data_IF_428518731758
#
_entry.id   IF_428518731758
#
_cell.length_a   1.000
_cell.length_b   1.000
_cell.length_c   1.000
_cell.angle_alpha   90.00
_cell.angle_beta   90.00
_cell.angle_gamma   90.00
#
_symmetry.space_group_name_H-M   'P 1'
#
loop_
_entity.id
_entity.type
_entity.pdbx_description
1 polymer ?
#
# COMPACT_ATOMS: atom_id res chain seq x y z
N UNK A 1 19.33 18.38 12.50
CA UNK A 1 21.08 18.54 12.80
C UNK A 1 21.45 17.23 11.43
N UNK A 2 21.18 16.39 11.54
CA UNK A 2 21.36 15.15 11.19
C UNK A 2 21.03 14.79 9.66
N UNK A 3 19.97 15.24 9.54
CA UNK A 3 19.61 16.13 8.05
C UNK A 3 20.25 16.77 7.53
N UNK A 4 20.57 18.31 8.42
CA UNK A 4 21.67 19.04 7.71
C UNK A 4 22.79 18.62 7.30
N UNK A 5 23.07 17.60 7.85
CA UNK A 5 24.67 17.16 7.97
C UNK A 5 24.78 15.59 6.93
N UNK A 6 23.31 15.45 6.19
CA UNK A 6 22.77 14.52 5.27
C UNK A 6 23.12 15.08 4.19
N UNK A 7 22.88 16.08 3.88
CA UNK A 7 22.77 16.81 2.80
C UNK A 7 24.52 17.35 2.20
N UNK A 8 25.26 17.30 3.33
CA UNK A 8 26.86 17.22 2.92
C UNK A 8 27.20 16.38 2.00
N UNK A 9 26.39 14.23 2.12
CA UNK A 9 26.46 13.69 1.17
C UNK A 9 25.69 12.99 -0.07
N UNK A 10 24.88 13.74 -0.81
CA UNK A 10 24.08 13.83 -1.71
C UNK A 10 24.92 14.39 -2.96
N UNK A 11 24.84 13.61 -3.79
CA UNK A 11 25.92 13.76 -4.98
C UNK A 11 25.54 14.63 -5.83
N UNK A 12 26.14 15.77 -6.69
CA UNK A 12 25.85 16.62 -7.10
C UNK A 12 24.75 16.61 -8.23
N UNK A 13 24.07 15.22 -8.93
CA UNK A 13 23.28 15.12 -9.99
C UNK A 13 22.28 14.62 -9.26
N UNK A 14 21.79 14.56 -8.12
CA UNK A 14 20.83 14.27 -6.93
C UNK A 14 19.92 15.54 -6.43
N UNK A 15 19.48 16.44 -7.42
CA UNK A 15 19.27 18.01 -6.84
C UNK A 15 17.85 17.66 -6.09
N UNK A 16 17.22 16.76 -6.39
CA UNK A 16 15.89 16.28 -5.95
C UNK A 16 16.07 15.89 -4.34
N UNK A 17 16.66 14.96 -4.00
CA UNK A 17 17.30 14.42 -2.70
C UNK A 17 18.17 15.95 -1.73
N UNK A 18 18.72 16.97 -2.38
CA UNK A 18 18.98 18.34 -1.73
C UNK A 18 17.96 18.85 -1.29
N UNK A 19 16.75 18.66 -2.16
CA UNK A 19 15.45 19.58 -2.14
C UNK A 19 14.80 19.04 -1.11
N UNK A 20 14.30 18.07 -1.13
CA UNK A 20 13.55 16.76 0.08
C UNK A 20 14.21 17.37 0.90
N UNK A 21 15.66 17.18 1.53
CA UNK A 21 16.09 17.31 2.83
C UNK A 21 16.03 18.71 3.65
N UNK A 22 16.51 19.73 2.36
CA UNK A 22 16.23 21.20 2.66
C UNK A 22 14.64 21.36 3.27
N UNK A 23 13.34 20.54 2.59
CA UNK A 23 12.47 20.90 3.11
C UNK A 23 12.00 19.77 4.17
N UNK A 24 12.45 18.72 4.51
CA UNK A 24 12.34 17.96 5.84
C UNK A 24 13.17 19.00 6.99
N UNK A 25 13.57 19.58 6.68
CA UNK A 25 14.64 20.56 8.05
C UNK A 25 13.83 21.31 8.17
N UNK A 26 13.24 22.61 7.05
CA UNK A 26 12.32 23.16 7.51
C UNK A 26 10.81 23.28 8.01
N UNK A 27 10.58 21.52 7.77
CA UNK A 27 9.54 21.42 8.42
C UNK A 27 9.34 20.74 9.92
N UNK A 28 10.45 20.68 10.10
CA UNK A 28 11.12 19.65 11.42
C UNK A 28 11.43 20.49 12.67
N UNK A 29 12.11 21.85 12.27
CA UNK A 29 12.37 22.97 12.49
C UNK A 29 10.79 23.70 12.54
N UNK A 30 9.95 24.48 11.89
CA UNK A 30 9.31 24.83 12.05
C UNK A 30 7.50 25.01 12.04
N UNK A 31 7.33 23.08 11.54
CA UNK A 31 5.90 22.29 12.09
C UNK A 31 5.06 22.51 10.73
N UNK A 32 6.07 23.16 9.64
CA UNK A 32 5.09 23.16 8.43
C UNK A 32 4.18 22.03 8.10
N UNK A 33 3.17 21.55 7.59
CA UNK A 33 2.90 20.59 6.58
C UNK A 33 2.95 20.64 5.17
N UNK A 34 3.39 22.03 4.74
CA UNK A 34 3.08 22.51 3.52
C UNK A 34 4.76 22.49 2.82
N UNK A 35 6.07 22.13 3.89
CA UNK A 35 7.37 22.19 3.65
C UNK A 35 6.97 20.85 3.85
N UNK A 36 6.83 19.96 4.59
CA UNK A 36 6.65 17.93 4.45
C UNK A 36 6.33 17.81 3.17
N UNK A 37 4.79 18.37 2.64
CA UNK A 37 4.64 17.83 0.98
C UNK A 37 5.61 18.13 0.31
N UNK A 38 6.20 19.28 0.24
CA UNK A 38 7.11 19.66 -0.61
C UNK A 38 8.53 18.53 -0.47
N UNK A 39 9.03 18.88 0.57
CA UNK A 39 9.86 17.70 0.45
C UNK A 39 9.31 16.25 -0.37
N UNK A 40 8.31 15.63 0.41
CA UNK A 40 7.18 13.99 -0.66
C UNK A 40 7.13 14.59 -1.83
N UNK A 41 6.47 15.67 -2.60
CA UNK A 41 6.95 16.58 -4.01
C UNK A 41 8.35 16.23 -4.63
N UNK A 42 9.50 16.39 -3.90
CA UNK A 42 10.84 16.27 -4.37
C UNK A 42 11.10 14.70 -4.51
N UNK A 43 10.44 14.13 -3.23
CA UNK A 43 11.06 12.75 -2.95
C UNK A 43 10.36 11.86 -3.91
N UNK A 44 9.22 11.96 -4.62
CA UNK A 44 8.87 11.06 -5.23
C UNK A 44 8.89 11.39 -7.00
N UNK A 45 9.93 12.05 -7.07
CA UNK A 45 10.75 12.59 -8.24
C UNK A 45 12.01 11.97 -8.37
N UNK A 46 12.29 12.19 -7.06
CA UNK A 46 14.09 10.98 -6.87
C UNK A 46 13.92 9.89 -7.36
N UNK A 47 14.35 9.68 -8.76
CA UNK A 47 13.84 7.77 -9.06
C UNK A 47 15.02 7.47 -9.16
N UNK A 48 14.98 6.07 -8.71
CA UNK A 48 16.22 4.69 -8.55
C UNK A 48 17.22 5.36 -7.97
N UNK A 49 17.11 5.90 -6.72
CA UNK A 49 18.43 6.10 -5.29
C UNK A 49 19.00 5.05 -5.17
N UNK A 50 19.95 5.33 -5.26
CA UNK A 50 20.95 3.97 -4.52
C UNK A 50 20.75 3.50 -3.21
N UNK A 51 20.31 4.48 -2.45
CA UNK A 51 19.67 4.73 -1.02
C UNK A 51 18.19 5.31 -1.08
N UNK A 52 17.83 4.52 -0.77
CA UNK A 52 15.98 5.05 -0.74
C UNK A 52 15.45 5.77 1.03
N UNK A 53 15.23 6.75 1.11
CA UNK A 53 14.78 7.10 2.57
C UNK A 53 12.92 8.34 2.26
N UNK A 54 12.62 7.63 3.89
CA UNK A 54 11.67 8.98 4.12
C UNK A 54 11.66 8.98 5.46
N UNK A 55 10.89 9.94 5.80
CA UNK A 55 11.23 10.58 7.44
C UNK A 55 9.83 11.42 7.52
N UNK A 56 9.14 11.61 8.91
CA UNK A 56 7.97 12.41 8.85
C UNK A 56 7.16 11.98 9.76
N UNK A 57 5.74 12.50 9.95
CA UNK A 57 4.67 12.35 10.35
C UNK A 57 3.72 11.30 9.86
N UNK A 58 4.40 9.87 9.50
CA UNK A 58 3.46 9.15 8.05
C UNK A 58 2.06 8.65 8.39
N UNK A 59 2.23 7.63 9.32
CA UNK A 59 1.39 6.87 8.95
C UNK A 59 0.07 6.76 10.33
N UNK A 60 -1.38 7.04 10.36
CA UNK A 60 -1.96 7.39 11.41
C UNK A 60 -2.73 6.52 11.81
N UNK A 61 -2.54 4.86 11.91
CA UNK A 61 -3.05 3.80 12.11
C UNK A 61 -3.58 4.33 13.96
N UNK A 62 -2.49 4.80 14.62
CA UNK A 62 -2.21 4.42 16.22
C UNK A 62 -3.09 5.85 16.82
N UNK A 63 -3.33 6.52 16.38
CA UNK A 63 -4.28 7.76 16.32
C UNK A 63 -5.59 7.37 16.75
N UNK A 64 -6.34 7.15 17.46
CA UNK A 64 -7.69 6.49 17.88
C UNK A 64 -8.71 7.59 16.86
N UNK A 65 -8.66 8.70 16.44
CA UNK A 65 -9.42 9.44 15.48
C UNK A 65 -8.99 9.42 14.05
N UNK A 66 -7.41 8.62 13.99
CA UNK A 66 -6.93 8.37 12.68
C UNK A 66 -6.52 9.46 11.78
N UNK A 67 -6.36 10.80 12.27
CA UNK A 67 -5.79 11.83 11.53
C UNK A 67 -4.29 12.48 11.85
N UNK A 68 -3.93 11.88 12.77
CA UNK A 68 -2.61 12.37 13.26
C UNK A 68 -1.54 11.28 13.35
N UNK A 69 -0.50 11.94 12.00
CA UNK A 69 0.87 10.64 11.97
C UNK A 69 1.54 10.00 12.89
N UNK A 70 2.10 8.97 13.56
CA UNK A 70 2.91 8.28 13.75
C UNK A 70 4.57 9.04 13.19
N UNK A 71 5.44 9.25 14.12
CA UNK A 71 6.62 9.72 13.60
C UNK A 71 7.11 8.28 13.07
N UNK A 72 8.38 8.11 11.82
CA UNK A 72 8.82 6.78 11.25
C UNK A 72 9.55 7.99 10.65
N UNK A 73 10.96 6.73 10.21
CA UNK A 73 11.61 7.05 9.22
C UNK A 73 12.60 6.05 9.00
N UNK A 74 12.90 5.60 7.48
CA UNK A 74 13.95 4.52 6.98
C UNK A 74 15.13 4.88 6.38
N UNK A 75 16.21 3.94 5.93
CA UNK A 75 17.17 4.46 5.23
C UNK A 75 17.27 2.89 5.00
N UNK A 76 17.19 2.71 3.51
CA UNK A 76 17.19 1.57 3.02
C UNK A 76 17.97 1.13 1.61
N UNK A 77 18.87 0.67 1.46
CA UNK A 77 19.78 0.13 -0.15
C UNK A 77 18.71 -0.73 -0.93
N UNK A 78 18.75 -0.15 -2.38
CA UNK A 78 17.93 -0.86 -3.25
C UNK A 78 18.23 -1.73 -3.98
N UNK A 79 17.53 -2.92 -4.16
CA UNK A 79 17.84 -4.15 -4.44
C UNK A 79 17.15 -4.43 -6.08
N UNK A 80 18.24 -3.97 -6.80
CA UNK A 80 18.20 -3.49 -8.26
C UNK A 80 17.72 -4.67 -8.74
N UNK A 81 18.31 -6.12 -8.50
CA UNK A 81 18.08 -7.12 -9.44
C UNK A 81 16.80 -7.20 -8.87
N UNK A 82 16.05 -7.96 -7.55
CA UNK A 82 14.70 -7.76 -7.34
C UNK A 82 13.65 -6.58 -7.69
N UNK A 83 14.09 -5.90 -7.78
CA UNK A 83 13.35 -4.63 -8.17
C UNK A 83 13.27 -4.59 -9.83
N UNK A 84 13.50 -5.82 -10.84
CA UNK A 84 13.16 -5.62 -11.92
C UNK A 84 11.72 -6.25 -12.34
N UNK A 85 11.45 -7.50 -11.33
CA UNK A 85 10.04 -7.90 -11.45
C UNK A 85 8.84 -6.82 -11.12
N UNK A 86 9.05 -5.88 -9.82
CA UNK A 86 8.25 -4.81 -9.61
C UNK A 86 8.03 -3.59 -10.55
N UNK A 87 9.02 -3.50 -11.42
CA UNK A 87 9.38 -2.55 -12.81
C UNK A 87 8.63 -3.34 -13.66
N UNK A 88 8.53 -4.52 -13.97
CA UNK A 88 7.78 -5.03 -14.85
C UNK A 88 6.32 -5.16 -14.44
N UNK A 89 5.74 -5.53 -13.46
CA UNK A 89 4.92 -4.84 -12.89
C UNK A 89 3.97 -3.95 -13.09
N UNK A 90 4.84 -2.53 -12.74
CA UNK A 90 4.56 -1.23 -12.97
C UNK A 90 4.39 -1.02 -14.41
N UNK A 91 5.09 -1.46 -15.58
CA UNK A 91 5.28 -1.17 -17.08
C UNK A 91 3.73 -2.03 -17.63
N UNK A 92 3.30 -2.70 -16.75
CA UNK A 92 1.98 -3.54 -17.53
C UNK A 92 0.81 -3.25 -16.11
N UNK A 93 0.63 -2.30 -15.05
CA UNK A 93 -0.42 -2.03 -14.45
C UNK A 93 -1.61 -1.52 -15.16
N UNK A 94 -1.87 -0.69 -15.86
CA UNK A 94 -3.01 -0.66 -16.80
C UNK A 94 -4.03 -0.98 -16.64
N UNK A 95 -3.44 -1.81 -18.08
CA UNK A 95 -4.05 -3.41 -17.82
C UNK A 95 -4.85 -4.30 -16.62
N UNK A 96 -4.12 -4.17 -15.82
CA UNK A 96 -4.92 -4.68 -14.41
C UNK A 96 -5.58 -4.02 -13.87
N UNK A 97 -5.27 -2.58 -14.06
CA UNK A 97 -6.14 -1.32 -13.21
C UNK A 97 -7.66 -1.85 -13.76
N UNK A 98 -7.48 -2.12 -15.04
CA UNK A 98 -8.57 -2.01 -15.97
C UNK A 98 -9.66 -2.98 -15.81
N UNK A 99 -8.77 -4.44 -14.74
CA UNK A 99 -9.33 -5.46 -14.21
C UNK A 99 -10.04 -5.21 -13.13
N UNK A 100 -10.19 -4.23 -12.46
CA UNK A 100 -10.84 -3.71 -11.26
C UNK A 100 -12.35 -3.31 -11.17
N UNK A 101 -12.87 -3.38 -10.13
CA UNK A 101 -14.68 -4.11 -10.31
C UNK A 101 -14.97 -2.52 -9.97
N UNK A 102 -14.75 -1.75 -10.05
CA UNK A 102 -15.44 -0.02 -10.41
C UNK A 102 -14.78 0.60 -11.55
N UNK A 103 -15.99 1.13 -12.23
CA UNK A 103 -16.19 2.03 -13.42
C UNK A 103 -14.60 2.96 -13.57
N UNK A 104 -14.67 3.48 -14.79
CA UNK A 104 -13.70 4.02 -14.96
C UNK A 104 -13.33 5.48 -14.59
N UNK A 105 -14.41 5.93 -14.03
CA UNK A 105 -14.92 7.38 -13.51
C UNK A 105 -14.56 7.01 -12.16
N UNK A 106 -14.42 6.05 -11.49
CA UNK A 106 -13.88 6.16 -10.14
C UNK A 106 -12.42 5.71 -10.55
N UNK A 107 -11.39 5.54 -11.09
CA UNK A 107 -9.96 5.51 -11.50
C UNK A 107 -9.48 7.19 -11.69
N UNK A 108 -8.48 7.28 -11.61
CA UNK A 108 -7.71 8.01 -12.10
C UNK A 108 -7.28 8.51 -13.50
N UNK A 109 -7.95 10.14 -13.82
CA UNK A 109 -7.72 10.38 -15.00
C UNK A 109 -6.55 9.80 -15.98
N UNK A 110 -5.61 9.93 -15.23
CA UNK A 110 -3.89 9.20 -15.71
C UNK A 110 -3.17 8.85 -15.02
N UNK A 111 -2.85 7.57 -15.29
CA UNK A 111 -1.86 6.65 -14.74
C UNK A 111 -0.69 7.31 -14.48
N UNK A 112 -0.34 8.02 -13.49
CA UNK A 112 1.02 8.41 -13.09
C UNK A 112 1.90 7.10 -12.67
N UNK A 113 2.49 6.65 -13.55
CA UNK A 113 3.66 5.88 -13.62
C UNK A 113 4.46 5.69 -12.19
N UNK A 114 4.47 5.11 -10.98
CA UNK A 114 5.04 5.16 -9.77
C UNK A 114 6.63 4.35 -9.64
N UNK A 115 7.01 4.74 -8.67
CA UNK A 115 8.66 3.80 -9.06
C UNK A 115 8.08 2.74 -7.88
N UNK A 116 8.28 1.39 -8.26
CA UNK A 116 8.44 0.36 -7.60
C UNK A 116 9.88 -0.47 -7.31
N UNK A 117 10.27 -0.37 -5.83
CA UNK A 117 11.72 -0.98 -5.75
C UNK A 117 11.27 -1.95 -4.53
N UNK A 118 12.71 -3.05 -4.54
CA UNK A 118 12.44 -3.81 -3.48
C UNK A 118 13.71 -3.42 -2.64
N UNK A 119 13.50 -2.90 -1.50
CA UNK A 119 14.36 -2.59 -0.22
C UNK A 119 15.08 -3.82 0.50
N UNK A 120 16.54 -3.32 1.01
CA UNK A 120 17.45 -4.21 1.98
C UNK A 120 17.14 -2.82 3.05
N UNK A 121 16.13 -3.21 4.01
CA UNK A 121 15.96 -1.87 5.10
C UNK A 121 17.44 -1.83 6.13
N UNK A 122 17.94 -0.82 5.65
CA UNK A 122 19.24 -1.25 6.78
C UNK A 122 18.63 -0.62 8.40
N UNK A 123 17.95 0.92 8.28
CA UNK A 123 17.39 0.64 9.61
C UNK A 123 16.17 1.57 9.66
N UNK A 124 14.87 1.36 10.52
CA UNK A 124 13.74 1.89 10.26
C UNK A 124 13.62 2.04 11.82
N UNK A 125 12.97 3.25 11.97
CA UNK A 125 13.06 4.36 12.90
C UNK A 125 11.44 4.38 13.32
N UNK A 126 10.84 3.11 14.14
CA UNK A 126 8.99 2.54 14.09
C UNK A 126 8.93 2.11 15.28
N UNK A 127 7.41 2.01 15.09
CA UNK A 127 6.80 1.15 16.47
C UNK A 127 6.36 -0.44 16.02
N UNK A 128 6.99 -0.77 14.41
CA UNK A 128 6.71 -1.84 13.47
C UNK A 128 7.36 -1.76 12.36
N UNK A 129 8.20 -2.75 11.80
CA UNK A 129 8.42 -3.01 10.58
C UNK A 129 8.18 -3.08 9.70
N UNK A 130 7.01 -2.81 8.46
CA UNK A 130 6.15 -3.27 7.75
C UNK A 130 6.69 -4.23 6.31
N UNK A 131 5.96 -4.56 5.83
CA UNK A 131 5.97 -5.45 4.44
C UNK A 131 6.41 -5.12 3.58
N UNK A 132 6.07 -3.86 3.00
CA UNK A 132 5.59 -2.78 2.11
C UNK A 132 5.21 -1.27 2.56
N UNK A 133 5.22 -0.96 1.06
CA UNK A 133 4.44 0.75 1.84
C UNK A 133 4.22 1.65 0.35
N UNK A 134 3.28 2.09 0.38
CA UNK A 134 2.63 3.20 -0.74
C UNK A 134 2.72 4.73 0.46
N UNK A 135 3.69 5.39 -0.17
CA UNK A 135 4.17 6.90 0.05
C UNK A 135 4.28 7.98 -1.14
N UNK A 136 3.52 9.29 -0.49
CA UNK A 136 3.29 9.77 0.41
C UNK A 136 2.04 9.64 0.61
N UNK A 137 1.04 9.92 2.01
CA UNK A 137 -0.04 9.77 2.59
C UNK A 137 -0.95 11.13 1.99
N UNK A 138 -0.47 11.29 1.08
CA UNK A 138 -1.19 12.84 0.35
C UNK A 138 -1.73 13.00 -0.68
N UNK A 139 -2.64 12.66 -0.46
CA UNK A 139 -3.90 12.68 -1.72
C UNK A 139 -3.33 13.30 -3.02
N UNK A 140 -3.19 14.36 -2.57
CA UNK A 140 -3.12 15.29 -3.65
C UNK A 140 -1.47 15.25 -4.73
N UNK A 141 -0.54 14.58 -3.64
CA UNK A 141 0.66 14.63 -3.95
C UNK A 141 0.21 13.06 -4.51
N UNK A 142 0.05 12.17 -4.46
CA UNK A 142 -0.70 10.93 -5.40
C UNK A 142 -1.25 11.24 -6.24
N UNK A 143 -2.35 11.85 -6.69
CA UNK A 143 -3.25 12.03 -7.86
C UNK A 143 -2.43 13.29 -8.59
N UNK A 144 -1.48 14.30 -8.18
CA UNK A 144 -1.14 15.44 -9.16
C UNK A 144 0.37 15.36 -9.33
N UNK A 145 1.11 14.08 -8.63
CA UNK A 145 2.31 14.30 -9.20
C UNK A 145 2.96 12.78 -8.80
N UNK A 146 2.58 11.47 -8.28
CA UNK A 146 2.32 10.00 -8.11
C UNK A 146 2.88 9.84 -6.64
N UNK A 147 3.35 8.75 -6.70
CA UNK A 147 4.18 8.11 -5.35
C UNK A 147 4.88 6.89 -5.52
N UNK A 148 5.62 6.43 -4.56
CA UNK A 148 6.51 5.26 -4.87
C UNK A 148 5.94 4.10 -3.93
N UNK A 149 6.40 2.85 -4.43
CA UNK A 149 5.84 1.64 -3.54
C UNK A 149 7.35 1.04 -3.24
N UNK A 150 7.13 0.46 -1.91
CA UNK A 150 8.37 -0.22 -1.54
C UNK A 150 8.21 -1.40 -1.12
N UNK A 151 9.05 -2.56 -1.37
CA UNK A 151 8.78 -3.86 -0.73
C UNK A 151 9.69 -4.41 -0.04
N UNK A 152 10.05 -4.48 1.47
CA UNK A 152 11.01 -4.93 2.36
C UNK A 152 11.30 -6.00 1.95
N UNK A 153 12.46 -6.48 0.86
CA UNK A 153 12.74 -7.84 0.80
C UNK A 153 13.50 -8.15 2.19
N UNK A 154 14.07 -7.89 2.79
CA UNK A 154 14.74 -8.41 3.74
C UNK A 154 14.29 -8.58 5.24
N UNK A 155 12.75 -7.85 4.94
CA UNK A 155 11.75 -7.94 6.33
C UNK A 155 10.97 -9.44 5.92
N UNK A 156 10.46 -9.60 4.67
CA UNK A 156 10.08 -10.47 4.22
C UNK A 156 10.74 -12.06 3.80
N UNK A 157 12.00 -12.00 4.01
CA UNK A 157 12.67 -13.18 3.83
C UNK A 157 13.06 -13.39 5.23
N UNK A 158 12.50 -12.44 6.33
CA UNK A 158 12.52 -12.79 7.82
C UNK A 158 11.84 -13.60 8.12
N UNK A 159 12.19 -15.00 8.74
CA UNK A 159 11.16 -15.96 9.25
C UNK A 159 11.74 -16.85 10.72
N UNK A 160 10.97 -17.22 11.02
CA UNK A 160 11.08 -17.82 12.74
C UNK A 160 11.02 -18.99 12.23
N UNK A 161 12.29 -20.31 12.37
CA UNK A 161 12.36 -21.33 11.63
C UNK A 161 11.30 -22.56 12.59
N UNK A 162 11.10 -22.09 13.45
CA UNK A 162 10.51 -22.97 14.97
C UNK A 162 8.67 -22.65 14.82
N UNK A 163 8.46 -21.33 14.43
CA UNK A 163 6.93 -21.03 14.27
C UNK A 163 6.03 -21.84 14.35
N UNK A 164 5.21 -21.95 15.66
CA UNK A 164 4.23 -22.78 15.43
C UNK A 164 3.31 -22.26 14.32
N UNK A 165 2.19 -23.33 13.09
CA UNK A 165 1.48 -22.80 12.71
C UNK A 165 0.63 -23.45 12.95
N UNK A 166 -0.81 -22.78 13.38
CA UNK A 166 -2.17 -22.72 13.88
C UNK A 166 -3.23 -22.69 12.91
N UNK A 167 -4.19 -23.67 13.31
CA UNK A 167 -5.24 -23.53 13.12
C UNK A 167 -5.78 -23.82 11.06
N UNK A 168 -4.02 -24.72 10.43
CA UNK A 168 -4.60 -25.32 9.26
C UNK A 168 -4.59 -27.07 9.94
N UNK A 169 -4.99 -27.18 8.43
CA UNK A 169 -5.31 -29.10 8.49
C UNK A 169 -3.92 -29.45 7.75
N UNK A 170 -2.97 -30.85 8.21
CA UNK A 170 -1.90 -31.39 7.98
C UNK A 170 -1.76 -30.95 6.40
N UNK A 171 -3.02 -31.12 5.53
CA UNK A 171 -2.34 -30.77 4.38
C UNK A 171 -2.57 -29.17 3.52
N UNK A 172 -3.07 -28.39 4.43
CA UNK A 172 -3.03 -27.24 4.23
C UNK A 172 -1.94 -26.88 4.69
N UNK A 173 -1.39 -26.92 5.74
CA UNK A 173 -0.14 -26.79 6.71
C UNK A 173 1.05 -27.20 5.93
N UNK A 174 1.29 -28.31 5.04
CA UNK A 174 2.29 -28.60 4.34
C UNK A 174 2.36 -27.34 2.26
N UNK A 175 1.10 -26.90 2.37
CA UNK A 175 0.92 -25.57 1.02
C UNK A 175 1.24 -24.57 1.64
N UNK A 176 1.02 -23.92 2.80
CA UNK A 176 1.24 -22.76 3.80
C UNK A 176 2.85 -22.58 3.75
N UNK A 177 3.74 -23.83 4.49
CA UNK A 177 5.39 -23.96 4.67
C UNK A 177 5.71 -23.71 3.30
N UNK A 178 5.37 -24.28 2.04
CA UNK A 178 6.13 -24.03 1.31
C UNK A 178 5.88 -22.85 0.28
N UNK A 179 4.41 -22.31 0.45
CA UNK A 179 3.92 -21.15 -0.22
C UNK A 179 4.34 -20.12 -0.14
N UNK A 180 4.39 -19.78 1.58
CA UNK A 180 3.66 -18.74 1.99
C UNK A 180 4.24 -17.48 1.76
N UNK A 181 5.74 -17.85 1.71
CA UNK A 181 7.09 -16.40 1.59
C UNK A 181 6.42 -16.29 -0.20
N UNK A 182 6.29 -16.92 -0.66
CA UNK A 182 5.81 -16.30 -1.99
C UNK A 182 4.71 -15.72 -2.85
N UNK A 183 3.83 -16.55 -1.94
CA UNK A 183 2.33 -16.32 -1.78
C UNK A 183 2.26 -14.69 -1.09
N UNK A 184 2.61 -14.17 -0.22
CA UNK A 184 2.70 -12.94 0.50
C UNK A 184 3.51 -11.95 -0.15
N UNK A 185 4.46 -12.48 -0.93
CA UNK A 185 5.50 -11.38 -1.92
C UNK A 185 4.45 -11.19 -2.75
N UNK A 186 3.98 -11.81 -3.26
CA UNK A 186 2.70 -11.19 -4.81
C UNK A 186 1.62 -10.12 -4.13
N UNK A 187 0.82 -10.67 -2.89
CA UNK A 187 0.07 -10.06 -2.34
C UNK A 187 0.58 -8.87 -2.20
N UNK A 188 1.71 -8.46 -1.39
CA UNK A 188 2.57 -6.95 -1.03
C UNK A 188 2.22 -6.50 -1.82
N UNK A 189 2.87 -6.99 -3.32
CA UNK A 189 3.16 -6.18 -4.54
C UNK A 189 1.73 -5.69 -4.98
N UNK A 190 0.45 -6.45 -5.41
CA UNK A 190 -0.35 -6.04 -5.61
C UNK A 190 -1.40 -5.36 -4.73
N UNK A 191 -1.39 -5.51 -3.14
CA UNK A 191 -1.67 -4.46 -2.32
C UNK A 191 -0.89 -3.00 -2.45
N UNK A 192 -0.02 -3.08 -2.24
CA UNK A 192 0.90 -1.56 -2.56
C UNK A 192 0.17 -0.80 -3.76
N UNK A 193 1.10 -1.60 -5.19
CA UNK A 193 0.62 -0.93 -5.91
C UNK A 193 -0.85 -0.56 -6.75
N UNK A 194 -1.56 -1.41 -6.22
CA UNK A 194 -2.80 -1.72 -7.77
C UNK A 194 -3.98 -1.85 -6.38
N UNK A 195 -3.52 -2.14 -5.17
CA UNK A 195 -4.37 -1.77 -4.15
C UNK A 195 -4.05 -0.10 -4.02
N UNK A 196 -3.58 0.15 -2.37
CA UNK A 196 -3.59 1.79 -2.58
C UNK A 196 -2.80 2.32 -3.69
N UNK A 197 -2.26 2.05 -4.69
CA UNK A 197 -1.93 3.04 -5.76
C UNK A 197 -3.41 3.54 -6.92
N UNK A 198 -4.14 2.80 -6.71
CA UNK A 198 -5.22 2.65 -7.39
C UNK A 198 -6.79 3.57 -7.09
N UNK A 199 -7.79 4.07 -7.74
CA UNK A 199 -8.60 5.00 -7.23
C UNK A 199 -8.50 5.80 -7.14
N UNK A 200 -9.68 6.66 -7.73
CA UNK A 200 -9.96 8.13 -7.67
C UNK A 200 -10.63 8.80 -6.69
N UNK A 201 -10.45 9.93 -5.79
CA UNK A 201 -10.98 10.45 -4.81
C UNK A 201 -11.89 12.15 -5.55
N UNK A 202 -13.38 12.21 -5.45
CA UNK A 202 -14.02 12.84 -6.19
C UNK A 202 -13.86 14.06 -4.93
N UNK A 203 -13.21 15.22 -5.87
CA UNK A 203 -13.28 16.40 -4.99
C UNK A 203 -13.54 17.79 -5.97
N UNK A 204 -13.62 18.40 -5.01
CA UNK A 204 -13.99 19.75 -5.23
C UNK A 204 -12.55 20.98 -4.46
N UNK A 205 -12.10 21.47 -5.59
CA UNK A 205 -10.84 22.55 -5.54
C UNK A 205 -11.47 23.84 -4.51
N UNK A 206 -10.22 24.57 -4.18
CA UNK A 206 -10.69 26.38 -3.34
C UNK A 206 -11.16 26.97 -4.25
N UNK A 207 -11.67 27.02 -5.60
CA UNK A 207 -12.14 27.56 -6.53
C UNK A 207 -13.48 27.39 -6.50
N UNK A 208 -13.62 26.26 -6.19
CA UNK A 208 -15.14 25.25 -6.66
C UNK A 208 -15.13 24.33 -7.95
N UNK A 209 -14.11 23.84 -8.85
CA UNK A 209 -14.02 23.06 -9.80
C UNK A 209 -14.40 21.74 -9.39
N UNK A 210 -14.99 20.97 -9.86
CA UNK A 210 -14.93 19.75 -9.12
C UNK A 210 -13.99 19.02 -10.20
N UNK A 211 -13.01 17.48 -9.80
CA UNK A 211 -12.37 17.17 -10.39
C UNK A 211 -13.48 15.74 -11.68
N UNK A 212 -14.37 15.94 -11.83
CA UNK A 212 -15.34 15.05 -12.12
C UNK A 212 -16.42 15.54 -12.60
N UNK A 213 -16.87 15.13 -14.10
CA UNK A 213 -18.67 15.77 -14.59
C UNK A 213 -19.41 14.87 -13.95
N UNK A 214 -20.32 15.59 -13.32
CA UNK A 214 -21.72 15.19 -12.77
C UNK A 214 -22.66 14.94 -13.55
N UNK A 215 -23.03 15.18 -14.68
CA UNK A 215 -23.86 14.18 -15.56
C UNK A 215 -23.22 12.88 -16.36
N UNK A 216 -21.59 12.80 -16.18
CA UNK A 216 -21.32 11.78 -16.38
C UNK A 216 -20.74 10.49 -15.69
N UNK A 217 -20.58 10.88 -14.23
CA UNK A 217 -19.98 10.15 -13.28
C UNK A 217 -21.58 9.78 -12.70
N UNK A 218 -21.51 7.94 -12.87
CA UNK A 218 -22.70 7.17 -12.07
C UNK A 218 -22.39 6.57 -11.03
N UNK A 219 -22.98 6.55 -9.40
CA UNK A 219 -22.79 5.83 -8.60
C UNK A 219 -23.16 4.77 -9.16
N UNK A 220 -21.76 3.88 -8.48
CA UNK A 220 -21.50 2.22 -9.36
C UNK A 220 -23.18 1.10 -8.60
N UNK A 221 -23.38 1.27 -6.94
CA UNK A 221 -23.79 0.86 -6.14
C UNK A 221 -25.71 1.07 -6.35
N UNK A 222 -25.70 2.34 -6.51
CA UNK A 222 -27.02 2.98 -6.68
C UNK A 222 -27.71 3.44 -7.88
N UNK A 223 -26.74 3.59 -9.26
CA UNK A 223 -27.28 3.59 -10.12
C UNK A 223 -27.49 5.06 -10.46
N UNK A 224 -27.84 6.47 -9.32
CA UNK A 224 -27.83 7.78 -9.19
C UNK A 224 -26.83 8.26 -9.69
N UNK A 225 -26.88 9.94 -9.31
CA UNK A 225 -26.07 10.85 -9.38
C UNK A 225 -25.61 10.56 -8.62
N UNK A 226 -23.65 10.88 -8.48
CA UNK A 226 -22.79 11.15 -7.16
C UNK A 226 -23.45 12.95 -6.66
N UNK A 227 -23.80 11.89 -5.22
CA UNK A 227 -24.34 13.47 -4.52
C UNK A 227 -23.46 14.13 -3.21
N UNK A 228 -22.45 13.24 -3.02
CA UNK A 228 -21.07 13.35 -2.30
C UNK A 228 -19.48 12.98 -2.47
N UNK A 229 -18.51 14.13 -2.03
CA UNK A 229 -17.33 14.16 -2.76
C UNK A 229 -16.78 15.06 -1.75
N UNK A 230 -15.22 15.32 -1.69
CA UNK A 230 -14.22 15.67 -0.48
C UNK A 230 -13.99 17.48 -0.72
N UNK A 231 -14.20 17.94 -0.25
CA UNK A 231 -14.44 19.39 0.06
C UNK A 231 -13.07 20.17 0.17
N UNK A 232 -12.27 21.32 0.00
CA UNK A 232 -11.25 22.00 0.33
C UNK A 232 -11.06 21.49 1.75
N UNK A 233 -9.92 21.02 1.99
CA UNK A 233 -9.20 20.69 3.07
C UNK A 233 -9.84 19.21 3.65
N UNK A 234 -10.67 18.64 3.01
CA UNK A 234 -11.16 17.33 3.69
C UNK A 234 -10.14 15.86 3.05
N UNK A 235 -9.79 14.99 3.61
CA UNK A 235 -9.03 14.17 3.29
C UNK A 235 -9.78 12.66 3.75
N UNK A 236 -9.04 11.70 3.45
CA UNK A 236 -9.95 10.16 3.64
C UNK A 236 -9.95 9.84 5.17
N UNK A 237 -8.77 10.36 5.58
CA UNK A 237 -8.96 10.11 7.18
C UNK A 237 -9.67 11.41 8.04
N UNK A 238 -9.95 12.52 7.46
CA UNK A 238 -10.47 13.36 7.78
C UNK A 238 -12.25 13.04 7.77
N UNK A 239 -12.94 12.18 7.21
CA UNK A 239 -14.01 11.65 6.37
C UNK A 239 -14.68 10.21 7.00
N UNK A 240 -13.48 9.34 7.47
CA UNK A 240 -13.74 7.97 7.91
C UNK A 240 -13.23 8.16 9.17
N UNK A 241 -12.51 8.90 9.55
CA UNK A 241 -11.53 8.89 11.11
C UNK A 241 -11.96 7.40 11.34
N UNK A 242 -12.29 6.96 12.62
CA UNK A 242 -11.74 5.65 13.28
C UNK A 242 -11.81 4.51 12.89
N UNK A 243 -12.45 4.37 11.10
CA UNK A 243 -12.11 3.31 10.34
C UNK A 243 -11.60 3.31 9.19
N UNK A 244 -11.10 4.40 8.61
CA UNK A 244 -10.56 5.20 7.66
C UNK A 244 -9.47 4.35 7.41
N UNK A 245 -8.44 4.04 8.06
CA UNK A 245 -6.90 2.37 7.78
C UNK A 245 -7.89 1.27 7.44
N UNK A 246 -8.18 1.13 8.36
CA UNK A 246 -8.58 -0.51 8.51
C UNK A 246 -9.69 -0.68 7.02
N UNK A 247 -10.62 0.57 6.91
CA UNK A 247 -11.17 0.56 5.48
C UNK A 247 -10.27 0.32 4.01
N UNK A 248 -9.03 1.08 4.44
CA UNK A 248 -8.24 1.08 3.30
C UNK A 248 -7.89 0.50 2.90
N UNK A 249 -7.05 -0.43 4.28
CA UNK A 249 -6.06 -2.13 4.04
C UNK A 249 -7.07 -3.02 3.77
N UNK A 250 -8.54 -2.85 4.05
CA UNK A 250 -9.70 -3.80 3.66
C UNK A 250 -9.39 -4.24 2.28
N UNK A 251 -9.80 -2.77 1.20
CA UNK A 251 -9.79 -2.35 0.06
C UNK A 251 -8.13 -2.88 -0.69
N UNK A 252 -7.25 -2.46 -0.58
CA UNK A 252 -5.81 -2.72 -0.61
C UNK A 252 -5.45 -4.67 -0.73
N UNK A 253 -6.19 -5.34 0.72
CA UNK A 253 -5.82 -6.82 0.57
C UNK A 253 -6.36 -7.35 -0.51
N UNK A 254 -7.97 -6.84 -0.26
CA UNK A 254 -8.84 -7.57 -1.34
C UNK A 254 -8.48 -7.54 -2.73
N UNK A 255 -7.79 -5.82 -3.13
CA UNK A 255 -7.42 -6.04 -4.30
C UNK A 255 -6.24 -7.21 -4.93
N UNK A 256 -4.93 -7.22 -3.81
CA UNK A 256 -4.31 -8.40 -4.09
C UNK A 256 -4.81 -9.64 -3.90
N UNK A 257 -5.77 -10.02 -3.29
CA UNK A 257 -6.45 -11.71 -3.80
C UNK A 257 -7.34 -11.42 -5.18
N UNK A 258 -7.83 -10.15 -5.61
CA UNK A 258 -8.57 -10.43 -6.46
C UNK A 258 -7.84 -10.30 -7.91
N UNK A 259 -6.71 -9.80 -7.75
CA UNK A 259 -6.01 -9.96 -8.93
C UNK A 259 -4.76 -11.31 -8.85
N UNK A 260 -4.32 -11.72 -7.64
CA UNK A 260 -3.25 -12.66 -7.66
C UNK A 260 -3.54 -13.92 -7.83
N UNK A 261 -4.50 -14.43 -9.00
CA UNK A 261 -4.99 -15.58 -9.99
C UNK A 261 -4.96 -15.31 -11.08
N UNK A 262 -4.41 -14.24 -11.91
CA UNK A 262 -4.30 -13.42 -12.98
C UNK A 262 -3.26 -13.76 -13.59
N UNK A 263 -3.29 -14.71 -14.50
CA UNK A 263 -2.37 -15.50 -15.03
C UNK A 263 -0.81 -14.47 -15.87
N UNK A 264 -1.04 -13.29 -15.96
CA UNK A 264 0.18 -12.09 -16.42
C UNK A 264 0.66 -12.03 -15.51
N UNK A 265 -0.26 -11.39 -14.41
CA UNK A 265 0.60 -11.12 -12.72
C UNK A 265 1.36 -12.20 -12.74
N UNK A 266 0.78 -13.32 -12.31
CA UNK A 266 1.83 -14.92 -11.99
C UNK A 266 3.11 -15.10 -12.79
N UNK A 267 2.77 -14.61 -13.95
CA UNK A 267 3.97 -14.63 -15.59
C UNK A 267 5.07 -13.40 -14.67
N UNK A 268 4.79 -12.45 -14.28
CA UNK A 268 5.71 -11.30 -13.66
C UNK A 268 6.30 -11.89 -12.61
N UNK A 269 5.86 -12.84 -12.01
CA UNK A 269 6.49 -13.61 -10.56
C UNK A 269 7.08 -14.60 -10.91
N UNK A 270 7.18 -14.79 -12.15
CA UNK A 270 8.03 -16.41 -12.78
C UNK A 270 7.39 -17.52 -12.40
N UNK A 271 6.12 -17.32 -12.54
CA UNK A 271 5.24 -18.63 -12.40
C UNK A 271 5.06 -19.23 -13.98
N UNK A 272 4.65 -20.03 -14.52
CA UNK A 272 4.04 -21.10 -15.63
C UNK A 272 3.06 -20.72 -15.51
N UNK A 273 2.47 -20.22 -16.04
CA UNK A 273 1.05 -19.87 -16.21
C UNK A 273 -0.12 -20.51 -17.55
N UNK A 274 0.66 -21.86 -17.98
CA UNK A 274 0.07 -22.60 -18.83
C UNK A 274 -0.79 -23.08 -18.56
N UNK A 275 -0.72 -23.45 -17.25
CA UNK A 275 -1.68 -24.25 -16.49
C UNK A 275 -2.19 -23.17 -15.23
N UNK A 276 -2.94 -22.25 -14.83
CA UNK A 276 -3.85 -21.91 -13.83
C UNK A 276 -3.90 -22.73 -12.29
N UNK A 277 -4.77 -23.85 -12.85
CA UNK A 277 -5.52 -24.55 -12.13
C UNK A 277 -4.47 -25.87 -11.13
N UNK A 278 -3.74 -25.93 -12.09
CA UNK A 278 -2.21 -26.67 -11.18
C UNK A 278 -1.11 -26.09 -10.98
N UNK A 279 -0.35 -27.34 -9.69
CA UNK A 279 0.81 -26.70 -10.06
C UNK A 279 1.14 -25.63 -8.87
N UNK A 280 2.36 -24.81 -9.37
CA UNK A 280 3.38 -23.94 -8.78
C UNK A 280 2.24 -22.34 -8.89
N UNK A 281 1.49 -22.53 -10.04
CA UNK A 281 0.38 -21.47 -9.93
C UNK A 281 -0.82 -21.43 -8.95
N UNK A 282 -1.38 -22.52 -8.96
CA UNK A 282 -2.24 -23.06 -8.04
C UNK A 282 -2.06 -22.72 -6.80
N UNK A 283 -0.90 -23.38 -6.35
CA UNK A 283 -0.21 -23.21 -5.25
C UNK A 283 -0.32 -21.84 -4.33
N UNK A 284 0.86 -21.25 -5.23
CA UNK A 284 1.12 -19.76 -5.05
C UNK A 284 -0.25 -18.65 -4.53
N UNK A 285 -1.30 -19.05 -5.35
CA UNK A 285 -2.76 -18.60 -5.53
C UNK A 285 -3.27 -18.93 -3.97
N UNK A 286 -3.65 -20.27 -4.01
CA UNK A 286 -4.21 -21.04 -2.79
C UNK A 286 -3.67 -21.05 -1.77
N UNK A 287 -2.22 -20.24 -1.82
CA UNK A 287 -1.56 -20.32 -0.92
C UNK A 287 -2.15 -18.98 0.19
N UNK A 288 -1.92 -17.48 -0.90
CA UNK A 288 -2.19 -16.32 -0.65
C UNK A 288 -3.84 -16.43 -0.13
N UNK A 289 -4.72 -17.30 -0.36
CA UNK A 289 -6.01 -16.97 -0.21
C UNK A 289 -6.11 -18.03 1.16
N UNK A 290 -4.84 -18.79 1.32
CA UNK A 290 -4.95 -19.55 2.94
C UNK A 290 -4.52 -18.45 4.08
N UNK A 291 -3.40 -17.83 3.46
CA UNK A 291 -2.90 -16.83 4.40
C UNK A 291 -3.95 -15.71 5.14
N UNK A 292 -4.87 -15.60 4.34
CA UNK A 292 -5.69 -14.24 4.06
C UNK A 292 -6.58 -14.94 5.37
N UNK A 293 -7.17 -15.85 5.25
CA UNK A 293 -8.42 -16.93 6.15
C UNK A 293 -8.03 -17.33 7.29
N UNK A 294 -6.71 -17.84 7.11
CA UNK A 294 -5.55 -17.94 8.77
C UNK A 294 -5.69 -16.58 9.43
N UNK A 295 -5.53 -15.33 8.90
CA UNK A 295 -5.13 -14.22 9.56
C UNK A 295 -6.36 -13.37 9.71
N UNK A 296 -7.33 -13.91 9.48
CA UNK A 296 -8.96 -13.32 9.61
C UNK A 296 -9.36 -13.70 11.19
N UNK A 297 -9.21 -15.31 10.90
CA UNK A 297 -9.20 -16.06 12.33
C UNK A 297 -8.38 -15.62 13.18
N UNK A 298 -7.16 -15.31 12.87
CA UNK A 298 -6.28 -14.97 13.93
C UNK A 298 -6.28 -13.62 14.54
N UNK A 299 -7.23 -12.84 13.75
CA UNK A 299 -7.44 -11.80 13.84
C UNK A 299 -8.05 -10.92 15.38
N UNK A 300 -8.68 -12.13 15.93
CA UNK A 300 -9.51 -12.37 16.99
C UNK A 300 -8.59 -12.10 18.12
N UNK A 301 -7.74 -12.35 18.35
CA UNK A 301 -6.76 -11.81 19.42
C UNK A 301 -6.45 -10.26 19.39
N UNK A 302 -6.62 -9.71 18.05
CA UNK A 302 -6.73 -7.83 17.88
C UNK A 302 -8.11 -7.17 18.52
N UNK A 303 -9.00 -8.03 18.52
CA UNK A 303 -10.72 -7.70 18.75
C UNK A 303 -10.60 -7.62 20.57
N UNK A 304 -10.95 -6.52 20.68
CA UNK A 304 -11.13 -5.97 22.38
C UNK A 304 -12.87 -6.91 22.91
N UNK A 305 -13.29 -7.64 23.05
CA UNK A 305 -14.94 -7.33 23.02
C UNK A 305 -15.62 -6.80 24.25
N UNK A 306 -14.73 -6.09 24.99
CA UNK A 306 -15.53 -5.17 26.17
C UNK A 306 -15.55 -4.45 26.08
N UNK A 307 -14.78 -3.27 24.92
CA UNK A 307 -15.19 -2.19 24.04
C UNK A 307 -15.72 -2.08 22.91
N UNK A 308 -15.62 -3.86 22.40
CA UNK A 308 -16.30 -3.87 21.01
C UNK A 308 -15.19 -2.88 19.85
N UNK A 309 -13.82 -3.08 19.83
CA UNK A 309 -12.97 -2.20 19.47
C UNK A 309 -11.79 -3.31 18.87
N UNK A 310 -11.43 -2.85 17.54
CA UNK A 310 -10.49 -3.55 17.19
C UNK A 310 -8.90 -2.88 16.87
N UNK A 311 -7.72 -3.13 17.32
CA UNK A 311 -6.47 -2.69 18.08
C UNK A 311 -5.67 -2.92 17.01
N UNK A 312 -5.51 -2.91 16.04
CA UNK A 312 -5.04 -3.14 14.73
C UNK A 312 -5.37 -3.30 13.18
N UNK A 313 -5.81 -2.43 12.50
CA UNK A 313 -5.98 -2.16 11.05
C UNK A 313 -6.08 -3.07 9.83
N UNK A 314 -4.97 -4.27 10.09
CA UNK A 314 -5.01 -5.15 8.97
C UNK A 314 -5.79 -6.64 9.69
N UNK A 315 -5.97 -6.36 10.65
CA UNK A 315 -6.33 -8.08 11.38
C UNK A 315 -7.73 -7.30 11.25
N UNK A 316 -8.45 -6.33 11.79
CA UNK A 316 -9.87 -6.06 11.29
C UNK A 316 -9.77 -6.08 10.07
N UNK A 317 -9.36 -5.88 8.65
CA UNK A 317 -9.51 -6.16 7.53
C UNK A 317 -9.72 -7.17 6.95
N UNK A 318 -8.51 -7.67 7.46
CA UNK A 318 -8.61 -9.68 7.34
C UNK A 318 -9.56 -10.50 8.01
N UNK A 319 -9.98 -10.55 8.87
CA UNK A 319 -11.38 -10.59 9.49
C UNK A 319 -12.63 -10.38 8.58
N UNK A 320 -13.04 -8.79 8.41
CA UNK A 320 -14.13 -8.27 7.68
C UNK A 320 -13.66 -9.20 6.06
N UNK A 321 -12.58 -9.36 5.75
CA UNK A 321 -12.44 -10.22 4.24
C UNK A 321 -12.75 -11.79 4.72
N UNK A 322 -12.76 -12.68 5.87
CA UNK A 322 -12.64 -14.03 6.22
C UNK A 322 -14.35 -13.74 6.43
N UNK A 323 -15.34 -12.83 7.24
CA UNK A 323 -16.63 -12.83 6.71
C UNK A 323 -17.33 -12.80 5.65
N UNK A 324 -17.05 -12.09 4.72
CA UNK A 324 -17.33 -11.98 3.41
C UNK A 324 -17.44 -12.91 2.76
N UNK A 325 -16.07 -14.03 3.02
CA UNK A 325 -15.52 -15.00 2.03
C UNK A 325 -16.88 -16.28 2.74
N UNK A 326 -17.35 -16.47 4.30
CA UNK A 326 -18.05 -16.76 5.23
C UNK A 326 -19.54 -16.46 4.58
N UNK A 327 -19.74 -15.39 4.14
CA UNK A 327 -21.15 -15.46 3.85
C UNK A 327 -21.33 -15.95 2.38
N UNK A 328 -20.26 -15.83 1.45
CA UNK A 328 -20.20 -16.39 0.21
C UNK A 328 -20.51 -18.10 -0.05
N UNK A 329 -20.29 -18.82 0.76
CA UNK A 329 -20.19 -20.12 1.81
C UNK A 329 -19.15 -20.82 0.69
#
# INVERSE_FOLDING_TARGET
DCIEKAKEFVPEDRSEQKSMLTEYVKHFRGGAISAHKDSQRNWVKDRAPPVETNIGFIESYRDPFGVRGEFEGFVAVVNREQSKKFQHLVDNAQPFIAMLPWPSAFEKDQFLRPDFTSLDVITFASSGIPAGINIPNYDDIRQDFGFKNVSLGNVLSASAPSEKITFLSAEDEAVFRAWRGRSFEVQVALHELLGHGSGKLLRQDEAGALNFDTAQVTHPLTGGAVTSYYKPGETWDSKFGAVSSSYEECRAECVGLHLCSVGEVLAIFGYDTAQLAAGDVHDVTYGNWLIMVRAGLLALEYYSPETASWRQAHMQARYVILRVLLEAG
#
